data_IF_973881710388
#
_entry.id   IF_973881710388
#
_cell.length_a   1.000
_cell.length_b   1.000
_cell.length_c   1.000
_cell.angle_alpha   90.00
_cell.angle_beta   90.00
_cell.angle_gamma   90.00
#
_symmetry.space_group_name_H-M   'P 1'
#
loop_
_entity.id
_entity.type
_entity.pdbx_description
1 polymer ?
#
# COMPACT_ATOMS: atom_id res chain seq x y z
N UNK A 1 -10.86 1.57 -1.75
CA UNK A 1 -9.77 2.56 -1.56
C UNK A 1 -9.75 3.35 -2.58
N UNK A 2 -10.72 4.02 -2.26
CA UNK A 2 -11.03 5.15 -3.72
C UNK A 2 -10.46 6.72 -4.07
N UNK A 3 -9.38 7.36 -3.16
CA UNK A 3 -8.82 8.10 -3.22
C UNK A 3 -7.85 8.26 -4.13
N UNK A 4 -6.68 6.91 -4.27
CA UNK A 4 -5.83 6.89 -5.06
C UNK A 4 -6.37 5.34 -5.84
N UNK A 5 -6.45 5.64 -7.22
CA UNK A 5 -7.02 4.62 -7.95
C UNK A 5 -6.31 4.08 -8.10
N UNK A 6 -4.79 4.34 -8.83
CA UNK A 6 -3.76 3.29 -8.88
C UNK A 6 -3.30 2.48 -8.25
N UNK A 7 -3.39 2.83 -6.82
CA UNK A 7 -3.26 2.18 -5.70
C UNK A 7 -3.61 0.89 -5.55
N UNK A 8 -5.04 0.95 -5.85
CA UNK A 8 -5.55 -0.49 -6.05
C UNK A 8 -5.66 -1.26 -7.76
N UNK A 9 -5.38 -0.69 -9.07
CA UNK A 9 -4.89 -0.91 -9.72
C UNK A 9 -3.22 -1.85 -9.64
N UNK A 10 -2.71 -1.39 -9.13
CA UNK A 10 -1.34 -2.03 -9.02
C UNK A 10 -1.20 -3.80 -8.53
N UNK A 11 -2.22 -4.07 -7.90
CA UNK A 11 -2.54 -5.18 -7.18
C UNK A 11 -2.71 -6.22 -8.79
N UNK A 12 -1.77 -6.51 -9.42
CA UNK A 12 -2.17 -7.20 -10.50
C UNK A 12 -1.93 -9.09 -10.25
N UNK A 13 -2.39 -10.39 -10.64
CA UNK A 13 -2.05 -11.27 -10.65
C UNK A 13 -0.93 -11.78 -11.11
N UNK A 14 0.16 -13.28 -10.58
CA UNK A 14 1.41 -13.31 -10.70
C UNK A 14 1.30 -14.04 -12.00
N UNK A 15 0.53 -14.44 -12.65
CA UNK A 15 0.16 -14.98 -14.08
C UNK A 15 0.15 -13.57 -15.30
N UNK A 16 0.30 -12.90 -14.96
CA UNK A 16 -0.28 -11.31 -16.04
C UNK A 16 -1.69 -11.57 -16.34
N UNK A 17 -2.40 -12.52 -16.03
CA UNK A 17 -3.68 -12.53 -16.94
C UNK A 17 -4.80 -11.68 -16.00
N UNK A 18 -5.53 -11.02 -16.85
CA UNK A 18 -6.82 -10.32 -16.35
C UNK A 18 -7.68 -10.51 -16.07
N UNK A 19 -7.71 -12.11 -15.03
CA UNK A 19 -8.89 -12.44 -14.51
C UNK A 19 -9.21 -11.07 -13.21
N UNK A 20 -10.19 -10.51 -13.88
CA UNK A 20 -10.61 -9.49 -12.67
C UNK A 20 -11.29 -10.52 -11.42
N UNK A 21 -11.10 -10.54 -10.58
CA UNK A 21 -12.15 -10.98 -9.07
C UNK A 21 -12.81 -9.66 -8.98
N UNK A 22 -13.90 -9.96 -8.55
CA UNK A 22 -14.84 -9.10 -8.03
C UNK A 22 -14.35 -8.75 -6.28
N UNK A 23 -14.48 -7.22 -6.05
CA UNK A 23 -14.29 -6.96 -4.98
C UNK A 23 -12.65 -7.19 -4.32
N UNK A 24 -11.39 -7.65 -5.13
CA UNK A 24 -9.99 -7.64 -4.72
C UNK A 24 -9.84 -6.86 -4.17
N UNK A 25 -10.02 -5.91 -3.99
CA UNK A 25 -9.53 -4.35 -3.65
C UNK A 25 -9.96 -4.17 -1.68
N UNK A 26 -10.81 -5.03 -1.67
CA UNK A 26 -11.40 -5.41 -0.40
C UNK A 26 -10.66 -6.37 0.36
N UNK A 27 -10.27 -7.38 -0.57
CA UNK A 27 -9.45 -8.80 0.05
C UNK A 27 -8.18 -8.32 0.38
N UNK A 28 -7.52 -7.54 -1.23
CA UNK A 28 -5.98 -6.67 -0.70
C UNK A 28 -5.97 -5.70 0.63
N UNK A 29 -7.18 -4.83 1.05
CA UNK A 29 -6.88 -4.35 2.14
C UNK A 29 -7.08 -5.41 3.42
N UNK A 30 -8.12 -6.53 3.19
CA UNK A 30 -7.58 -7.41 4.49
C UNK A 30 -6.70 -8.19 4.48
N UNK A 31 -6.07 -8.41 3.63
CA UNK A 31 -4.63 -8.82 3.53
C UNK A 31 -3.35 -8.08 4.12
N UNK A 32 -3.69 -6.79 3.69
CA UNK A 32 -2.68 -5.63 4.25
C UNK A 32 -2.90 -5.31 5.64
N UNK A 33 -4.31 -5.79 5.93
CA UNK A 33 -4.88 -4.99 7.68
C UNK A 33 -4.22 -6.62 8.38
N UNK A 34 -3.90 -7.82 7.77
CA UNK A 34 -3.35 -8.76 8.71
C UNK A 34 -1.98 -8.77 8.56
N UNK A 35 -1.21 -8.09 7.76
CA UNK A 35 0.39 -8.15 7.70
C UNK A 35 0.60 -6.88 8.49
N UNK A 36 0.16 -5.95 8.78
CA UNK A 36 0.55 -4.66 9.03
C UNK A 36 0.20 -4.69 10.89
N UNK A 37 -1.15 -5.46 11.07
CA UNK A 37 -1.12 -5.22 12.50
C UNK A 37 -0.99 -6.68 12.77
N UNK A 38 -0.19 -7.80 12.04
CA UNK A 38 0.62 -8.90 12.55
C UNK A 38 -0.58 -9.90 13.30
N UNK A 39 -1.87 -9.95 12.81
CA UNK A 39 -2.53 -10.51 13.61
C UNK A 39 -3.68 -11.70 12.67
N UNK A 40 -2.93 -11.89 11.79
CA UNK A 40 -2.96 -13.29 10.74
C UNK A 40 -4.37 -13.31 10.17
N UNK A 41 -5.24 -13.98 9.36
CA UNK A 41 -6.40 -13.71 8.51
C UNK A 41 -8.06 -13.77 9.21
N UNK A 42 -7.88 -14.55 10.80
CA UNK A 42 -8.74 -14.99 11.23
C UNK A 42 -9.72 -13.84 12.08
N UNK A 43 -8.97 -12.37 11.79
CA UNK A 43 -9.72 -11.48 12.71
C UNK A 43 -10.10 -10.69 11.41
N UNK A 44 -9.97 -10.53 9.89
CA UNK A 44 -10.06 -9.97 9.01
C UNK A 44 -11.27 -10.94 7.87
N UNK A 45 -11.41 -12.38 8.67
CA UNK A 45 -12.52 -12.94 7.83
C UNK A 45 -13.80 -12.88 8.16
N UNK A 46 -14.85 -12.70 6.93
CA UNK A 46 -15.92 -12.49 8.04
C UNK A 46 -17.59 -13.93 7.11
N UNK A 47 -17.74 -14.25 7.89
CA UNK A 47 -18.69 -15.47 7.32
C UNK A 47 -19.96 -14.93 5.94
N UNK A 48 -19.69 -15.16 4.91
CA UNK A 48 -21.04 -14.66 4.38
C UNK A 48 -20.94 -13.37 3.26
N UNK A 49 -19.40 -12.90 3.46
CA UNK A 49 -18.83 -12.09 2.64
C UNK A 49 -18.00 -12.91 1.75
N UNK A 50 -17.81 -12.81 0.59
CA UNK A 50 -16.82 -13.90 -0.95
C UNK A 50 -15.44 -13.50 -0.88
N UNK A 51 -15.46 -12.34 -0.71
CA UNK A 51 -14.07 -11.26 -0.76
C UNK A 51 -13.37 -11.49 0.48
N UNK A 52 -13.70 -11.61 1.55
CA UNK A 52 -13.46 -12.04 3.08
C UNK A 52 -13.65 -13.60 3.40
N UNK A 53 -13.44 -14.56 2.50
CA UNK A 53 -13.24 -15.66 3.27
C UNK A 53 -11.92 -16.24 3.41
N UNK A 54 -11.25 -16.87 4.08
CA UNK A 54 -9.66 -17.67 4.15
C UNK A 54 -9.50 -18.05 3.41
N UNK A 55 -9.95 -18.67 2.27
CA UNK A 55 -9.29 -19.31 1.05
C UNK A 55 -9.54 -17.99 -0.07
N UNK A 56 -10.20 -17.19 -0.29
CA UNK A 56 -9.92 -16.14 -0.94
C UNK A 56 -9.01 -15.30 -0.43
N UNK A 57 -8.89 -14.77 1.03
CA UNK A 57 -7.36 -14.23 1.32
C UNK A 57 -6.08 -14.84 0.77
N UNK A 58 -5.91 -16.31 1.46
CA UNK A 58 -5.19 -16.88 0.95
C UNK A 58 -4.86 -16.57 -0.22
N UNK A 59 -5.19 -17.06 -1.17
CA UNK A 59 -5.26 -16.54 -2.37
C UNK A 59 -4.58 -15.36 -3.00
N UNK A 60 -5.24 -14.71 -2.66
CA UNK A 60 -5.07 -13.22 -2.97
C UNK A 60 -3.73 -12.51 -2.39
N UNK A 61 -3.36 -13.14 -0.86
CA UNK A 61 -1.83 -13.13 -0.19
C UNK A 61 -0.53 -13.36 -1.66
N UNK A 62 -0.95 -14.44 -1.90
CA UNK A 62 0.02 -15.53 -2.94
C UNK A 62 0.17 -14.73 -4.39
N UNK A 63 -1.28 -14.68 -4.88
CA UNK A 63 -0.73 -13.89 -6.35
C UNK A 63 -1.10 -12.70 -6.58
N UNK A 64 -1.59 -11.56 -5.50
CA UNK A 64 -1.90 -10.24 -5.85
C UNK A 64 -1.00 -9.54 -4.99
N UNK A 65 -0.64 -10.05 -3.89
CA UNK A 65 -0.03 -9.33 -2.45
C UNK A 65 1.66 -9.67 -2.79
N UNK A 66 2.59 -8.59 -3.66
CA UNK A 66 3.73 -9.45 -3.66
C UNK A 66 4.71 -7.97 -3.88
N UNK A 67 5.88 -8.40 -3.44
CA UNK A 67 7.19 -7.44 -3.27
C UNK A 67 6.83 -6.09 -5.15
N UNK A 68 6.71 -6.70 -6.22
CA UNK A 68 6.86 -6.27 -7.35
C UNK A 68 5.31 -5.34 -6.84
N UNK A 69 4.04 -5.75 -6.56
CA UNK A 69 2.93 -5.07 -6.69
C UNK A 69 2.82 -4.31 -5.59
N UNK A 70 3.47 -4.68 -4.24
CA UNK A 70 3.51 -3.67 -3.01
C UNK A 70 4.86 -1.95 -3.56
N UNK A 71 5.65 -2.62 -4.34
CA UNK A 71 6.44 -1.00 -4.45
C UNK A 71 6.22 -0.28 -6.14
N UNK A 72 4.64 -0.80 -6.30
CA UNK A 72 4.15 -0.25 -7.71
C UNK A 72 3.13 0.73 -6.74
N UNK A 73 2.44 0.18 -5.73
CA UNK A 73 1.14 0.77 -5.14
C UNK A 73 2.32 1.73 -4.49
N UNK A 74 3.06 1.58 -4.01
CA UNK A 74 3.68 2.59 -2.39
C UNK A 74 4.40 3.82 -3.77
N UNK A 75 4.59 3.39 -4.84
CA UNK A 75 4.81 5.14 -5.96
C UNK A 75 3.47 5.83 -6.07
N UNK A 76 2.28 5.04 -6.14
CA UNK A 76 0.74 6.04 -5.93
C UNK A 76 0.84 6.28 -5.00
N UNK A 77 1.38 6.12 -3.80
CA UNK A 77 0.89 6.25 -2.13
C UNK A 77 1.46 7.92 -2.32
N UNK A 78 3.25 7.31 -2.80
CA UNK A 78 4.31 8.58 -2.64
C UNK A 78 3.60 9.46 -3.45
N UNK A 79 3.18 9.51 -4.51
CA UNK A 79 3.07 10.68 -5.63
C UNK A 79 1.50 11.13 -5.12
N UNK A 80 0.58 10.46 -4.25
CA UNK A 80 -0.62 11.50 -3.78
C UNK A 80 -0.13 12.10 -2.97
N UNK A 81 1.21 11.40 -1.78
CA UNK A 81 1.49 12.58 -0.56
C UNK A 81 2.37 13.62 -1.21
N UNK A 82 2.81 13.34 -2.20
CA UNK A 82 4.25 14.65 -2.82
C UNK A 82 3.23 15.90 -3.54
N UNK A 83 1.33 15.78 -3.68
CA UNK A 83 0.48 16.44 -3.88
C UNK A 83 0.25 17.27 -2.60
N UNK A 84 0.43 16.74 -1.48
CA UNK A 84 -0.13 17.76 0.14
C UNK A 84 0.83 19.08 0.08
N UNK A 85 0.16 19.80 0.13
CA UNK A 85 0.71 21.14 0.54
C UNK A 85 1.63 21.22 1.19
N UNK A 86 0.74 20.42 2.54
CA UNK A 86 2.60 20.44 3.52
C UNK A 86 3.10 19.66 3.38
N UNK A 87 3.56 18.89 2.25
CA UNK A 87 4.46 17.40 1.95
C UNK A 87 5.46 18.68 0.98
N UNK A 88 4.54 19.49 0.22
CA UNK A 88 5.37 20.39 -0.75
C UNK A 88 6.00 21.40 -0.22
N UNK A 89 5.65 21.97 1.50
CA UNK A 89 5.87 22.98 2.11
C UNK A 89 7.62 22.51 2.59
N UNK A 90 7.11 21.39 3.13
CA UNK A 90 8.13 20.75 3.72
C UNK A 90 9.14 19.52 3.03
N UNK A 91 9.02 19.67 1.50
CA UNK A 91 10.07 18.53 1.16
C UNK A 91 10.62 19.04 -0.36
N UNK A 92 11.41 20.37 -0.11
CA UNK A 92 12.04 20.74 -1.09
C UNK A 92 13.62 20.06 -0.37
N UNK A 93 14.23 19.16 0.21
CA UNK A 93 14.87 18.40 0.46
C UNK A 93 15.99 19.17 1.42
N UNK A 94 15.46 19.62 2.30
CA UNK A 94 16.09 20.51 3.78
C UNK A 94 15.28 19.73 5.10
N UNK A 95 14.70 19.53 5.20
CA UNK A 95 13.98 18.42 6.20
C UNK A 95 14.15 16.89 6.37
N UNK A 96 14.99 16.42 6.71
CA UNK A 96 14.78 15.10 7.05
C UNK A 96 14.13 14.65 8.49
N UNK A 97 12.75 14.97 8.68
CA UNK A 97 12.49 14.35 10.19
C UNK A 97 12.20 12.95 10.01
N UNK A 98 13.49 12.58 11.14
CA UNK A 98 13.42 11.11 11.66
C UNK A 98 12.99 11.26 13.27
N UNK A 99 12.18 10.71 13.90
CA UNK A 99 12.02 10.86 15.51
C UNK A 99 12.42 11.87 16.49
N UNK A 100 11.45 13.01 16.47
CA UNK A 100 11.50 13.94 17.22
C UNK A 100 12.53 15.03 17.40
N UNK A 101 13.82 14.72 16.32
CA UNK A 101 14.99 15.70 16.51
C UNK A 101 15.01 16.28 14.98
N UNK A 102 14.71 18.07 15.33
CA UNK A 102 14.83 18.53 13.83
C UNK A 102 16.35 19.52 13.82
N UNK A 103 16.71 18.75 12.67
CA UNK A 103 18.05 19.91 12.35
C UNK A 103 17.93 20.72 11.14
N UNK A 104 17.62 21.78 10.99
CA UNK A 104 18.29 22.34 9.88
C UNK A 104 19.63 21.95 9.19
N UNK A 105 19.66 21.34 8.05
CA UNK A 105 20.90 21.34 7.61
C UNK A 105 20.75 22.22 6.56
N UNK A 106 22.50 23.13 6.15
CA UNK A 106 22.61 24.18 5.33
C UNK A 106 23.12 23.11 3.86
N UNK A 107 22.90 23.51 2.62
CA UNK A 107 22.58 22.92 1.22
C UNK A 107 24.09 22.73 1.13
N UNK A 108 25.12 21.80 1.48
CA UNK A 108 25.53 20.85 0.24
C UNK A 108 26.68 19.92 0.91
N UNK A 109 26.15 18.69 0.92
CA UNK A 109 26.41 17.19 0.98
C UNK A 109 27.39 17.46 -0.76
N UNK A 110 28.45 17.19 -0.86
CA UNK A 110 29.72 16.92 -1.81
C UNK A 110 29.77 14.88 -1.44
N UNK A 111 29.34 14.23 -2.26
CA UNK A 111 29.82 13.23 -2.40
C UNK A 111 28.90 11.93 -3.56
#
# INVERSE_FOLDING_TARGET
>A
MSWVPGFAESFTHASGNGARVADLGLSVAAVLCAHAMNVGFKPVTSPGVDALTRDRLHHVDQNYVRLETLTAANVELVKAQAEIELAQLWGGGLLAAVDGVRFALDKRSVY
#
